data_IF_877277291890
#
_entry.id   IF_877277291890
#
_cell.length_a   1.000
_cell.length_b   1.000
_cell.length_c   1.000
_cell.angle_alpha   90.00
_cell.angle_beta   90.00
_cell.angle_gamma   90.00
#
_symmetry.space_group_name_H-M   'P 1'
#
loop_
_entity.id
_entity.type
_entity.pdbx_description
1 polymer ?
#
# COMPACT_ATOMS: atom_id res chain seq x y z
N UNK A 1 4.49 2.60 -6.09
CA UNK A 1 4.20 2.55 -7.38
C UNK A 1 3.29 1.23 -7.12
N UNK A 2 3.55 0.10 -6.18
CA UNK A 2 2.27 -1.29 -6.11
C UNK A 2 1.11 -0.58 -6.23
N UNK A 3 0.96 -0.12 -4.98
CA UNK A 3 -0.48 0.47 -4.51
C UNK A 3 -0.86 1.62 -5.32
N UNK A 4 -0.59 2.57 -6.39
CA UNK A 4 -1.01 3.03 -7.00
C UNK A 4 -1.09 2.74 -8.57
N UNK A 5 -0.94 1.27 -8.84
CA UNK A 5 -1.41 0.43 -9.92
C UNK A 5 -2.76 -0.59 -9.16
N UNK A 6 -2.25 -0.95 -8.28
CA UNK A 6 -3.46 -1.55 -7.49
C UNK A 6 -4.98 -0.67 -7.52
N UNK A 7 -4.76 0.29 -6.96
CA UNK A 7 -6.02 1.58 -7.03
C UNK A 7 -6.41 1.64 -8.26
N UNK A 8 -5.43 1.91 -9.30
CA UNK A 8 -6.26 2.10 -10.89
C UNK A 8 -6.68 0.21 -11.31
N UNK A 9 -6.84 0.17 -10.89
CA UNK A 9 -6.78 -1.72 -11.50
C UNK A 9 -8.16 -1.33 -10.69
N UNK A 10 -8.50 -1.05 -9.50
CA UNK A 10 -10.22 -1.04 -8.87
C UNK A 10 -10.24 0.08 -9.39
N UNK A 11 -10.53 1.07 -10.58
CA UNK A 11 -10.84 1.89 -11.62
C UNK A 11 -10.93 3.38 -10.28
N UNK A 12 -9.84 3.29 -9.75
CA UNK A 12 -9.54 4.66 -8.92
C UNK A 12 -8.39 5.43 -9.43
N UNK A 13 -8.60 6.49 -10.24
CA UNK A 13 -7.25 7.06 -11.01
C UNK A 13 -6.27 7.28 -9.61
N UNK A 14 -5.14 6.94 -9.65
CA UNK A 14 -4.03 7.19 -8.72
C UNK A 14 -2.21 7.35 -9.33
N UNK A 15 -2.09 8.05 -9.02
CA UNK A 15 -0.42 8.62 -9.34
C UNK A 15 0.95 8.63 -7.92
N UNK A 16 1.92 8.42 -8.27
CA UNK A 16 2.78 8.49 -7.34
C UNK A 16 3.13 10.08 -7.03
N UNK A 17 2.82 10.02 -5.55
CA UNK A 17 3.02 11.81 -5.38
C UNK A 17 4.56 11.76 -4.96
N UNK A 18 5.44 12.35 -5.47
CA UNK A 18 7.08 12.91 -5.36
C UNK A 18 6.87 14.49 -5.19
N UNK A 19 8.33 14.65 -3.84
CA UNK A 19 8.14 16.23 -3.87
C UNK A 19 8.48 17.24 -4.92
N UNK A 20 8.86 16.57 -6.22
CA UNK A 20 9.65 17.07 -7.41
C UNK A 20 8.81 16.76 -8.62
N UNK A 21 7.30 15.85 -8.23
CA UNK A 21 5.82 15.55 -9.27
C UNK A 21 5.70 16.96 -9.87
N UNK A 22 5.79 16.94 -11.28
CA UNK A 22 5.12 17.84 -11.96
C UNK A 22 3.30 18.06 -12.02
N UNK A 23 3.09 19.33 -11.52
CA UNK A 23 1.73 19.14 -10.85
C UNK A 23 0.78 19.47 -12.59
N UNK A 24 -0.22 18.31 -12.82
CA UNK A 24 -0.60 18.16 -13.83
C UNK A 24 -2.64 18.18 -13.55
N UNK A 25 -2.75 19.11 -14.42
CA UNK A 25 -4.30 19.52 -14.19
C UNK A 25 -5.34 18.47 -14.46
N UNK A 26 -6.19 18.14 -13.48
CA UNK A 26 -7.14 16.99 -13.23
C UNK A 26 -8.45 16.93 -13.90
N UNK A 27 -9.29 16.61 -14.66
CA UNK A 27 -10.81 16.63 -14.40
C UNK A 27 -11.31 15.63 -13.57
N UNK A 28 -11.13 14.53 -12.70
CA UNK A 28 -11.65 13.55 -12.00
C UNK A 28 -10.58 13.62 -10.92
N UNK A 29 -11.68 13.17 -9.52
CA UNK A 29 -10.69 12.78 -8.71
C UNK A 29 -9.86 12.26 -8.91
N UNK A 30 -8.68 11.94 -8.18
CA UNK A 30 -7.08 11.32 -8.45
C UNK A 30 -6.75 11.20 -6.60
N UNK A 31 -6.20 10.11 -6.80
CA UNK A 31 -5.36 9.67 -5.45
C UNK A 31 -4.11 9.57 -5.49
N UNK A 32 -3.49 10.53 -4.56
CA UNK A 32 -2.17 11.19 -4.75
C UNK A 32 -1.40 9.60 -3.48
N UNK A 33 0.01 8.76 -4.18
CA UNK A 33 0.25 7.53 -3.45
C UNK A 33 1.48 7.77 -2.63
N UNK A 34 1.75 8.73 -1.59
CA UNK A 34 3.39 8.58 -0.83
C UNK A 34 3.42 7.64 0.37
N UNK A 35 4.55 7.45 0.40
CA UNK A 35 4.91 7.04 1.49
C UNK A 35 5.32 7.60 2.78
N UNK A 36 4.60 7.62 3.87
CA UNK A 36 4.70 8.73 4.82
C UNK A 36 5.68 8.09 6.12
N UNK A 37 5.71 7.04 6.53
CA UNK A 37 6.57 6.54 7.44
C UNK A 37 6.88 4.95 6.91
N UNK A 38 7.52 4.03 7.38
CA UNK A 38 8.32 2.69 7.62
C UNK A 38 8.59 2.64 8.56
N UNK A 39 8.49 1.96 8.97
CA UNK A 39 9.19 1.07 10.31
C UNK A 39 9.13 -0.68 9.71
N UNK A 40 10.51 -1.08 10.84
CA UNK A 40 10.91 -2.78 10.44
C UNK A 40 11.13 -3.08 11.87
N UNK A 41 10.64 -4.20 11.84
CA UNK A 41 11.02 -4.74 13.14
C UNK A 41 11.17 -6.63 13.16
N UNK A 42 11.60 -7.44 14.03
CA UNK A 42 11.67 -8.71 14.21
C UNK A 42 10.91 -9.39 13.77
N UNK A 43 10.66 -10.34 12.87
CA UNK A 43 8.93 -11.11 12.72
C UNK A 43 8.92 -12.19 13.38
N UNK A 44 9.62 -12.43 14.06
CA UNK A 44 9.60 -13.43 15.23
C UNK A 44 11.00 -13.91 15.86
N UNK A 45 10.89 -15.16 17.07
CA UNK A 45 12.32 -15.05 16.93
C UNK A 45 13.42 -15.59 16.31
N UNK A 46 14.80 -15.00 16.19
CA UNK A 46 15.72 -14.84 15.06
C UNK A 46 15.73 -14.75 13.78
N UNK A 47 14.20 -13.66 13.82
CA UNK A 47 13.85 -13.30 12.34
C UNK A 47 13.32 -14.50 11.09
N UNK A 48 12.94 -15.18 12.44
CA UNK A 48 12.14 -16.88 11.54
C UNK A 48 10.53 -16.58 11.66
N UNK A 49 9.99 -16.73 10.38
CA UNK A 49 8.61 -16.48 10.07
C UNK A 49 7.84 -17.64 10.17
N UNK A 50 8.46 -18.59 9.80
CA UNK A 50 7.58 -20.15 9.41
C UNK A 50 8.27 -20.73 8.54
N UNK A 51 7.30 -21.84 7.97
CA UNK A 51 7.55 -22.86 7.25
C UNK A 51 6.67 -22.67 5.74
N UNK A 52 6.87 -23.23 4.42
CA UNK A 52 6.42 -23.28 3.72
C UNK A 52 6.70 -24.40 2.99
N UNK A 53 5.24 -24.92 2.43
CA UNK A 53 5.85 -25.93 0.92
C UNK A 53 5.39 -25.46 0.32
N UNK A 54 7.03 -25.92 -0.94
CA UNK A 54 7.11 -25.57 -1.86
C UNK A 54 6.12 -27.03 -3.17
N UNK A 55 5.55 -26.20 -3.75
CA UNK A 55 4.87 -27.80 -4.51
C UNK A 55 5.86 -28.28 -5.35
N UNK A 56 6.95 -27.21 -6.50
CA UNK A 56 7.20 -27.33 -7.61
C UNK A 56 8.54 -28.44 -6.71
N UNK A 57 8.97 -27.79 -5.71
CA UNK A 57 10.12 -28.20 -5.59
C UNK A 57 9.99 -30.03 -4.27
N UNK A 58 8.56 -29.54 -4.52
CA UNK A 58 8.48 -30.94 -3.20
C UNK A 58 8.78 -31.25 -1.66
N UNK A 59 9.39 -29.22 -1.51
CA UNK A 59 10.39 -29.81 -0.59
C UNK A 59 9.74 -28.48 0.58
N UNK A 60 10.24 -28.42 1.98
CA UNK A 60 9.99 -27.61 2.97
C UNK A 60 11.05 -26.50 2.75
N UNK A 61 10.32 -25.16 3.18
CA UNK A 61 11.15 -24.21 2.75
C UNK A 61 11.04 -23.09 4.18
N UNK A 62 12.12 -22.74 5.13
CA UNK A 62 11.87 -22.11 5.88
C UNK A 62 12.44 -20.60 5.59
N UNK A 63 11.52 -19.29 6.38
CA UNK A 63 11.30 -18.26 5.79
C UNK A 63 11.45 -17.54 7.07
N UNK A 64 13.19 -16.54 6.35
CA UNK A 64 13.30 -15.29 7.52
C UNK A 64 13.38 -14.05 6.98
N UNK A 65 13.21 -13.33 7.76
CA UNK A 65 12.77 -11.69 7.61
C UNK A 65 12.15 -10.95 8.56
N UNK A 66 11.84 -9.99 8.30
CA UNK A 66 11.12 -8.89 9.13
C UNK A 66 9.72 -8.07 8.81
N UNK A 67 8.88 -8.35 9.62
CA UNK A 67 7.60 -7.76 9.33
C UNK A 67 7.92 -5.92 9.39
N UNK A 68 7.35 -5.63 8.36
CA UNK A 68 7.31 -3.95 8.17
C UNK A 68 6.06 -3.44 7.82
N UNK A 69 6.00 -2.09 8.60
CA UNK A 69 4.59 -2.01 8.66
C UNK A 69 5.41 -0.20 7.52
N UNK A 70 3.94 0.32 7.32
CA UNK A 70 3.98 0.93 5.81
C UNK A 70 2.86 2.12 5.87
N UNK A 71 3.01 3.40 6.23
CA UNK A 71 2.00 4.55 6.44
C UNK A 71 2.29 4.82 5.24
N UNK A 72 0.63 4.75 4.03
CA UNK A 72 0.82 5.41 2.80
C UNK A 72 -0.02 6.80 2.98
N UNK A 73 0.61 7.52 2.34
CA UNK A 73 -0.45 8.85 2.37
C UNK A 73 -1.32 8.14 1.05
N UNK A 74 -2.22 8.38 1.19
CA UNK A 74 -3.74 8.32 -0.19
C UNK A 74 -4.35 9.10 -0.25
N UNK A 75 -4.19 10.47 -0.47
CA UNK A 75 -4.60 11.75 -0.44
C UNK A 75 -5.45 11.83 -1.73
N UNK A 76 -6.48 12.36 -1.35
CA UNK A 76 -7.50 12.34 -2.63
C UNK A 76 -7.83 14.03 -3.03
N UNK A 77 -7.80 14.52 -4.32
CA UNK A 77 -7.47 15.34 -5.09
C UNK A 77 -9.19 15.81 -5.96
N UNK A 78 -9.49 16.60 -5.83
CA UNK A 78 -10.42 16.83 -7.36
C UNK A 78 -11.00 18.36 -7.54
N UNK A 79 -11.18 18.54 -8.51
CA UNK A 79 -10.91 19.73 -9.08
C UNK A 79 -12.39 20.07 -8.66
N UNK A 80 -12.45 21.77 -8.80
CA UNK A 80 -13.87 22.69 -8.24
C UNK A 80 -15.23 21.87 -8.73
N UNK A 81 -14.63 21.80 -9.90
CA UNK A 81 -16.10 21.36 -10.76
C UNK A 81 -16.66 20.29 -10.63
N UNK A 82 -16.12 18.79 -9.76
CA UNK A 82 -16.46 17.87 -9.39
C UNK A 82 -17.43 17.76 -8.16
N UNK A 83 -16.91 19.05 -7.23
CA UNK A 83 -17.59 19.09 -5.88
C UNK A 83 -17.37 17.88 -4.94
N UNK A 84 -17.42 18.55 -3.60
CA UNK A 84 -16.97 17.74 -2.50
C UNK A 84 -17.40 16.34 -2.45
N UNK A 85 -18.78 15.95 -3.16
CA UNK A 85 -19.30 14.74 -3.09
C UNK A 85 -18.21 13.73 -3.93
N UNK A 86 -17.66 14.19 -5.02
CA UNK A 86 -16.89 13.54 -5.23
C UNK A 86 -16.20 12.45 -5.16
N UNK A 87 -15.01 13.61 -4.09
CA UNK A 87 -13.83 12.99 -3.00
C UNK A 87 -14.56 11.81 -1.95
N UNK A 88 -15.60 12.16 -1.81
CA UNK A 88 -16.57 11.21 -0.66
C UNK A 88 -16.78 10.03 -1.77
N UNK A 89 -17.47 10.00 -2.66
CA UNK A 89 -17.42 8.36 -3.80
C UNK A 89 -15.95 7.96 -3.58
N UNK A 90 -14.97 8.59 -4.24
CA UNK A 90 -13.76 7.94 -4.31
C UNK A 90 -13.00 8.04 -3.14
N UNK A 91 -13.30 7.94 -1.88
CA UNK A 91 -12.96 7.53 -0.83
C UNK A 91 -13.57 6.49 -0.71
N UNK A 92 -14.81 6.08 -0.67
CA UNK A 92 -15.42 4.90 -0.29
C UNK A 92 -15.06 3.60 -1.39
N UNK A 93 -14.99 4.12 -2.63
CA UNK A 93 -14.27 3.24 -3.62
C UNK A 93 -13.22 2.79 -3.15
N UNK A 94 -12.17 3.44 -2.53
CA UNK A 94 -11.19 3.47 -2.38
C UNK A 94 -11.04 2.44 -0.96
N UNK A 95 -11.38 2.58 -0.04
CA UNK A 95 -12.15 2.28 1.61
C UNK A 95 -12.43 0.42 1.14
N UNK A 96 -13.58 0.21 -0.07
CA UNK A 96 -14.20 -0.71 -0.23
C UNK A 96 -12.82 -1.92 -1.02
N UNK A 97 -11.88 -1.42 -1.39
CA UNK A 97 -11.00 -1.61 -2.50
C UNK A 97 -9.64 -2.51 -1.78
N UNK A 98 -9.40 -1.63 -0.74
CA UNK A 98 -8.58 -1.64 0.33
C UNK A 98 -9.04 -2.79 1.15
N UNK A 99 -10.21 -2.90 2.06
CA UNK A 99 -10.48 -3.50 2.65
C UNK A 99 -10.99 -5.04 1.92
N UNK A 100 -11.48 -4.83 0.99
CA UNK A 100 -11.72 -6.90 0.26
C UNK A 100 -10.75 -7.11 -0.26
N UNK A 101 -9.67 -6.93 -0.58
CA UNK A 101 -8.27 -7.64 -1.20
C UNK A 101 -7.26 -7.20 -0.78
N UNK A 102 -7.05 -5.62 -0.43
CA UNK A 102 -5.93 -5.01 -0.11
C UNK A 102 -4.42 -5.17 -1.40
N UNK A 103 -3.79 -4.29 -1.61
CA UNK A 103 -2.44 -4.09 -2.47
C UNK A 103 -1.57 -5.56 -2.49
N UNK A 104 -1.51 -6.37 -3.09
CA UNK A 104 -0.40 -7.68 -3.11
C UNK A 104 0.91 -7.36 -1.81
N UNK A 105 0.57 -8.20 -1.64
CA UNK A 105 2.07 -8.53 -0.50
C UNK A 105 1.70 -7.57 0.93
N UNK A 106 0.47 -6.83 0.60
CA UNK A 106 0.24 -5.60 1.99
C UNK A 106 -1.57 -6.12 2.37
N UNK A 107 -1.20 -6.25 3.87
CA UNK A 107 -2.20 -6.29 4.68
C UNK A 107 -2.56 -4.70 5.56
N UNK A 108 -3.57 -4.69 4.62
CA UNK A 108 -4.44 -3.38 5.33
C UNK A 108 -4.61 -3.47 7.05
N UNK A 109 -4.34 -2.34 8.21
CA UNK A 109 -4.39 -2.32 9.37
C UNK A 109 -5.11 -1.80 9.77
N UNK A 110 -4.93 -0.59 9.47
CA UNK A 110 -5.85 0.75 9.64
C UNK A 110 -5.90 1.66 8.16
N UNK A 111 -7.08 2.36 8.39
CA UNK A 111 -7.46 3.22 7.31
C UNK A 111 -7.87 3.67 8.22
N UNK A 112 -7.36 5.95 8.40
CA UNK A 112 -7.84 7.27 8.36
C UNK A 112 -8.42 8.25 7.46
N UNK A 113 -9.17 8.65 7.61
CA UNK A 113 -9.00 10.41 6.91
C UNK A 113 -9.80 11.67 7.05
N UNK A 114 -9.03 12.57 7.08
CA UNK A 114 -9.29 13.77 7.78
C UNK A 114 -10.92 14.35 7.04
N UNK A 115 -11.08 15.31 6.97
CA UNK A 115 -12.01 16.26 6.63
C UNK A 115 -11.94 16.93 5.35
N UNK A 116 -12.88 16.73 4.19
CA UNK A 116 -12.63 17.16 3.03
C UNK A 116 -12.51 19.02 3.09
N UNK A 117 -11.31 19.51 2.31
CA UNK A 117 -10.91 20.93 2.41
C UNK A 117 -11.41 21.47 1.41
N UNK A 118 -11.32 22.56 1.07
CA UNK A 118 -11.26 23.34 -0.19
C UNK A 118 -9.99 24.20 -0.48
N UNK A 119 -9.10 24.30 -0.96
CA UNK A 119 -8.04 24.85 -1.26
C UNK A 119 -8.20 26.00 -2.03
N UNK A 120 -8.87 27.25 -2.01
CA UNK A 120 -9.25 28.62 -2.96
C UNK A 120 -7.74 28.92 -3.97
N UNK A 121 -6.76 28.49 -3.30
CA UNK A 121 -5.33 29.05 -4.39
C UNK A 121 -5.42 27.88 -5.57
N UNK A 122 -5.48 26.61 -5.34
CA UNK A 122 -5.16 25.63 -5.87
C UNK A 122 -6.71 25.38 -6.78
N UNK A 123 -7.95 25.80 -6.57
CA UNK A 123 -9.26 25.69 -7.02
C UNK A 123 -9.37 24.23 -6.98
N UNK A 124 -9.34 23.43 -5.57
CA UNK A 124 -9.43 22.11 -5.88
C UNK A 124 -10.04 21.63 -4.15
N UNK A 125 -10.83 20.64 -4.29
CA UNK A 125 -11.16 19.80 -2.94
C UNK A 125 -9.71 18.99 -2.29
N UNK A 126 -9.51 18.91 -1.16
CA UNK A 126 -8.45 17.83 -1.12
C UNK A 126 -8.82 17.29 0.33
N UNK A 127 -8.82 15.68 0.57
CA UNK A 127 -8.82 14.69 1.88
C UNK A 127 -7.87 14.29 1.95
N UNK A 128 -7.00 14.25 3.07
CA UNK A 128 -5.87 13.55 3.69
C UNK A 128 -6.86 12.13 4.28
N UNK A 129 -5.88 11.21 3.70
CA UNK A 129 -6.55 9.93 3.95
C UNK A 129 -4.96 9.16 4.04
N UNK A 130 -4.38 8.39 5.01
CA UNK A 130 -3.85 7.34 5.75
C UNK A 130 -4.18 5.66 6.08
N UNK A 131 -3.41 5.29 5.16
CA UNK A 131 -3.45 3.69 5.20
C UNK A 131 -2.49 2.96 5.89
N UNK A 132 -2.26 2.20 7.08
CA UNK A 132 -1.47 1.56 7.80
C UNK A 132 -1.26 0.38 7.05
N UNK A 133 -0.33 -0.11 6.90
CA UNK A 133 -0.06 -1.19 5.72
C UNK A 133 0.85 -1.89 6.91
N UNK A 134 0.91 -3.73 6.85
CA UNK A 134 1.84 -4.61 6.93
C UNK A 134 2.06 -5.80 6.21
N UNK A 135 3.44 -5.91 5.99
CA UNK A 135 3.97 -6.70 5.22
C UNK A 135 5.10 -7.57 5.68
N UNK A 136 5.52 -8.54 5.13
CA UNK A 136 6.83 -9.42 5.57
C UNK A 136 8.08 -9.09 4.14
N UNK A 137 9.22 -8.67 4.51
CA UNK A 137 10.18 -9.60 3.66
C UNK A 137 11.03 -10.14 4.42
N UNK A 138 11.34 -10.89 3.71
CA UNK A 138 11.68 -12.47 3.77
C UNK A 138 12.75 -13.04 2.87
N UNK A 139 13.47 -13.69 3.14
CA UNK A 139 14.44 -14.32 2.27
C UNK A 139 14.20 -16.01 2.65
N UNK A 140 14.38 -16.81 1.59
CA UNK A 140 13.78 -18.40 1.58
C UNK A 140 14.96 -19.22 1.88
N UNK A 141 15.18 -20.41 2.81
CA UNK A 141 16.22 -21.22 3.05
C UNK A 141 15.46 -22.47 2.49
N UNK A 142 16.62 -23.50 2.29
CA UNK A 142 16.02 -24.72 2.57
C UNK A 142 15.91 -25.60 4.38
N UNK A 143 15.97 -26.75 3.72
CA UNK A 143 15.57 -27.74 5.34
C UNK A 143 17.20 -27.48 5.68
N UNK A 144 18.06 -27.75 5.34
CA UNK A 144 19.43 -27.64 5.81
C UNK A 144 20.01 -26.09 6.17
N UNK A 145 18.96 -24.87 6.46
CA UNK A 145 19.12 -23.58 6.70
C UNK A 145 20.42 -22.67 5.29
N UNK A 146 20.52 -24.03 4.30
CA UNK A 146 21.42 -23.35 2.86
C UNK A 146 20.07 -21.89 2.74
N UNK A 147 20.82 -20.84 2.39
CA UNK A 147 19.50 -19.57 1.86
C UNK A 147 19.52 -20.35 0.29
N UNK A 148 18.58 -20.12 -0.11
CA UNK A 148 18.33 -20.63 -2.04
C UNK A 148 18.11 -19.51 -2.65
N UNK A 149 17.70 -18.36 -1.98
CA UNK A 149 17.45 -17.07 -2.55
C UNK A 149 17.49 -15.78 -1.58
N UNK A 150 18.24 -14.95 -2.08
CA UNK A 150 18.60 -13.65 -1.38
C UNK A 150 17.48 -12.86 -1.97
N UNK A 151 16.47 -12.95 -3.08
CA UNK A 151 15.42 -11.89 -3.31
C UNK A 151 14.45 -11.39 -2.35
N UNK A 152 14.31 -10.63 -1.70
CA UNK A 152 13.48 -9.98 -0.87
C UNK A 152 11.87 -10.29 -0.99
N UNK A 153 11.08 -10.84 -0.64
CA UNK A 153 9.71 -11.09 -1.53
C UNK A 153 8.65 -10.21 -0.13
N UNK A 154 7.90 -9.25 -0.57
CA UNK A 154 6.74 -9.08 -0.02
C UNK A 154 5.60 -9.83 0.40
N UNK A 155 4.73 -10.00 1.18
CA UNK A 155 3.80 -10.51 1.75
C UNK A 155 3.25 -9.86 2.83
N UNK A 156 1.75 -10.05 2.29
CA UNK A 156 0.88 -9.45 3.88
C UNK A 156 0.20 -10.68 4.25
N UNK A 157 0.70 -11.69 4.36
CA UNK A 157 0.61 -12.94 5.11
C UNK A 157 1.45 -14.09 4.63
N UNK A 158 2.32 -14.64 5.92
CA UNK A 158 2.99 -15.94 5.61
C UNK A 158 1.86 -17.21 6.00
#
# INVERSE_FOLDING_TARGET
ERMAEYLKEQGIDAVCAYPDSPRTRREAPVAAVSIRACSGGPGGFQDYLGERYNQETQTWQELYGRRVEFTFGLDLYAPAGCGAEAIQQAFDKMAQALRSQGAPGLRMVELSCGETEFDQKAGLYKRTVEALCQGYLYAVADEGGAFLDFIVRGEGRI
#
